data_IF_970612057096
#
_entry.id   IF_970612057096
#
_cell.length_a   1.000
_cell.length_b   1.000
_cell.length_c   1.000
_cell.angle_alpha   90.00
_cell.angle_beta   90.00
_cell.angle_gamma   90.00
#
_symmetry.space_group_name_H-M   'P 1'
#
loop_
_entity.id
_entity.type
_entity.pdbx_description
1 polymer ?
#
# COMPACT_ATOMS: atom_id res chain seq x y z
N UNK A 1 -5.57 1.51 14.23
CA UNK A 1 -4.04 0.62 13.15
C UNK A 1 -2.98 0.05 13.41
N UNK A 2 -2.86 -1.09 12.89
CA UNK A 2 -1.58 -1.92 12.89
C UNK A 2 -0.69 -2.43 11.49
N UNK A 3 0.31 -1.96 11.90
CA UNK A 3 1.01 -2.28 10.55
C UNK A 3 2.26 -3.47 11.50
N UNK A 4 1.95 -4.59 10.39
CA UNK A 4 2.42 -6.07 11.01
C UNK A 4 4.18 -6.24 10.23
N UNK A 5 3.95 -5.47 9.38
CA UNK A 5 5.38 -5.45 8.68
C UNK A 5 6.61 -5.84 8.72
N UNK A 6 6.92 -6.58 9.60
CA UNK A 6 8.07 -7.36 9.67
C UNK A 6 8.17 -7.98 9.89
N UNK A 7 8.49 -8.23 10.04
CA UNK A 7 8.84 -8.43 10.00
C UNK A 7 9.90 -9.65 10.54
N UNK A 8 11.08 -9.40 10.81
CA UNK A 8 11.61 -10.31 10.99
C UNK A 8 11.24 -11.43 11.88
N UNK A 9 10.47 -11.66 12.30
CA UNK A 9 9.84 -12.64 12.29
C UNK A 9 9.21 -13.86 10.95
N UNK A 10 9.30 -13.14 10.02
CA UNK A 10 8.73 -13.83 9.16
C UNK A 10 8.78 -14.84 8.38
N UNK A 11 10.85 -15.65 8.86
CA UNK A 11 11.14 -16.33 8.14
C UNK A 11 10.60 -17.56 8.47
N UNK A 12 8.81 -18.11 8.60
CA UNK A 12 8.45 -18.99 8.05
C UNK A 12 7.52 -18.41 7.59
N UNK A 13 7.53 -17.81 7.04
CA UNK A 13 6.32 -16.97 5.92
C UNK A 13 7.01 -16.30 4.81
N UNK A 14 6.34 -16.47 3.91
CA UNK A 14 6.26 -16.22 2.03
C UNK A 14 6.36 -14.84 2.52
N UNK A 15 6.84 -14.11 2.29
CA UNK A 15 6.66 -12.38 1.73
C UNK A 15 6.21 -12.60 -0.17
N UNK A 16 5.75 -11.41 -0.24
CA UNK A 16 5.22 -11.19 -1.84
C UNK A 16 5.92 -9.66 -1.87
N UNK A 17 6.63 -9.23 -2.60
CA UNK A 17 6.98 -7.82 -2.25
C UNK A 17 7.37 -7.40 -4.43
N UNK A 18 7.02 -6.36 -4.67
CA UNK A 18 7.35 -6.68 -5.99
C UNK A 18 7.12 -4.73 -6.65
N UNK A 19 7.71 -4.81 -7.50
CA UNK A 19 7.97 -3.35 -7.70
C UNK A 19 6.74 -3.32 -8.28
N UNK A 20 5.68 -2.04 -7.92
CA UNK A 20 4.75 -1.57 -8.98
C UNK A 20 4.87 -0.15 -9.59
N UNK A 21 4.06 0.04 -10.87
CA UNK A 21 4.04 1.45 -11.24
C UNK A 21 2.79 2.54 -10.74
N UNK A 22 3.69 3.45 -9.91
CA UNK A 22 2.47 4.27 -9.43
C UNK A 22 2.08 5.63 -10.03
N UNK A 23 1.03 5.99 -10.37
CA UNK A 23 0.92 7.58 -11.32
C UNK A 23 0.22 8.01 -10.43
N UNK A 24 0.36 9.34 -10.04
CA UNK A 24 -0.35 10.44 -9.97
C UNK A 24 -0.53 11.89 -10.60
N UNK A 25 -0.63 12.54 -10.51
CA UNK A 25 -1.11 13.94 -11.43
C UNK A 25 -0.01 14.57 -11.76
N UNK A 26 1.23 14.19 -10.81
CA UNK A 26 2.93 14.96 -10.97
C UNK A 26 3.89 13.92 -11.87
N UNK A 27 3.42 13.03 -11.83
CA UNK A 27 4.49 12.03 -12.50
C UNK A 27 3.98 10.27 -12.12
N UNK A 28 4.92 9.66 -12.58
CA UNK A 28 5.01 8.37 -12.08
C UNK A 28 6.48 7.95 -11.69
N UNK A 29 6.15 6.56 -11.24
CA UNK A 29 7.26 5.75 -10.97
C UNK A 29 6.99 4.51 -10.13
N UNK A 30 7.95 3.53 -10.37
CA UNK A 30 8.10 2.21 -9.80
C UNK A 30 8.92 2.33 -8.47
N UNK A 31 7.64 2.08 -7.46
CA UNK A 31 7.64 1.36 -6.25
C UNK A 31 7.98 0.00 -5.65
N UNK A 32 8.83 -0.35 -4.67
CA UNK A 32 9.31 -1.63 -4.14
C UNK A 32 7.77 -2.06 -3.14
N UNK A 33 6.77 -2.54 -3.33
CA UNK A 33 5.54 -2.57 -2.90
C UNK A 33 5.41 -3.96 -1.73
N UNK A 34 5.27 -4.03 -0.40
CA UNK A 34 5.04 -4.97 0.26
C UNK A 34 3.68 -5.35 0.01
N UNK A 35 3.44 -6.88 0.21
CA UNK A 35 1.48 -7.09 0.28
C UNK A 35 1.56 -7.55 1.75
N UNK A 36 1.14 -7.15 1.90
CA UNK A 36 0.56 -7.00 3.81
C UNK A 36 -0.85 -7.36 3.61
N UNK A 37 -0.96 -8.44 4.48
CA UNK A 37 -2.61 -8.79 4.61
C UNK A 37 -2.62 -8.35 6.22
N UNK A 38 -1.91 -8.53 6.86
CA UNK A 38 -1.59 -8.32 8.27
C UNK A 38 -1.94 -6.45 9.10
N UNK A 39 -1.44 -5.71 7.35
CA UNK A 39 -1.65 -4.33 7.39
C UNK A 39 -3.44 -4.18 6.95
N UNK A 40 -4.11 -2.98 7.68
CA UNK A 40 -5.37 -2.76 7.47
C UNK A 40 -5.44 -2.17 6.82
N UNK A 41 -4.36 -0.80 6.14
CA UNK A 41 -4.71 0.11 5.13
C UNK A 41 -3.46 -0.02 4.68
N UNK A 42 -3.54 0.47 3.37
CA UNK A 42 -2.33 0.57 2.62
C UNK A 42 -1.51 2.18 3.00
N UNK A 43 -0.40 2.08 2.62
CA UNK A 43 0.60 2.97 3.42
C UNK A 43 1.49 3.68 2.34
N UNK A 44 2.58 5.11 2.50
CA UNK A 44 3.40 5.18 1.85
C UNK A 44 4.37 6.16 2.42
N UNK A 45 5.67 5.94 1.89
CA UNK A 45 7.03 6.19 2.35
C UNK A 45 6.89 8.49 2.01
N UNK A 46 6.73 8.94 3.06
CA UNK A 46 6.93 10.54 2.19
C UNK A 46 7.93 10.76 1.47
N UNK A 47 9.11 9.87 1.50
CA UNK A 47 9.89 11.04 0.63
C UNK A 47 9.54 9.96 -0.94
N UNK A 48 8.50 9.67 -1.40
CA UNK A 48 8.02 8.98 -2.54
C UNK A 48 6.88 9.62 -2.64
N UNK A 49 6.34 10.72 -2.37
CA UNK A 49 5.07 11.15 -2.42
C UNK A 49 5.13 12.36 -3.51
N UNK A 50 6.22 13.32 -3.52
CA UNK A 50 6.14 14.49 -3.75
C UNK A 50 5.83 14.54 -5.46
N UNK A 51 6.92 13.76 -5.87
CA UNK A 51 7.17 14.08 -7.17
C UNK A 51 5.48 13.40 -7.66
N UNK A 52 4.68 12.24 -7.34
CA UNK A 52 3.85 11.70 -7.63
C UNK A 52 2.15 12.29 -7.79
N UNK A 53 2.29 13.19 -6.22
CA UNK A 53 1.18 13.47 -5.85
C UNK A 53 0.80 14.40 -5.05
N UNK A 54 -0.13 15.34 -5.09
CA UNK A 54 -0.06 16.17 -3.87
C UNK A 54 -1.09 15.84 -2.42
N UNK A 55 -0.27 15.34 -1.53
CA UNK A 55 -1.47 14.73 -0.16
C UNK A 55 -2.00 15.74 0.20
N UNK A 56 -3.48 15.18 0.83
CA UNK A 56 -4.23 16.05 1.20
C UNK A 56 -4.22 15.84 3.02
N UNK A 57 -4.44 16.72 3.85
CA UNK A 57 -4.06 16.60 5.28
C UNK A 57 -5.49 16.10 5.87
N UNK A 58 -5.44 15.30 6.62
CA UNK A 58 -6.50 14.71 7.07
C UNK A 58 -7.18 15.80 8.17
N UNK A 59 -8.28 15.81 8.09
CA UNK A 59 -8.78 16.31 9.03
C UNK A 59 -8.83 16.30 10.72
N UNK A 60 -8.43 15.01 10.81
CA UNK A 60 -8.08 14.39 12.26
C UNK A 60 -6.96 13.64 11.81
N UNK A 61 -5.85 13.68 12.47
CA UNK A 61 -4.22 12.86 12.96
C UNK A 61 -4.96 11.55 13.24
N UNK A 62 -4.45 10.65 12.42
CA UNK A 62 -4.60 9.30 12.82
C UNK A 62 -3.36 8.92 13.45
N UNK A 63 -3.35 7.78 14.33
CA UNK A 63 -2.36 6.82 14.93
C UNK A 63 -1.89 5.53 14.69
N UNK A 64 -0.97 4.92 14.05
CA UNK A 64 -0.92 3.91 13.90
C UNK A 64 -0.43 3.36 14.95
N UNK A 65 -0.64 1.89 15.32
CA UNK A 65 -0.10 1.17 16.01
C UNK A 65 1.05 0.24 15.12
N UNK A 66 2.21 0.41 15.78
CA UNK A 66 3.35 -0.69 14.74
C UNK A 66 3.43 -1.78 15.58
N UNK A 67 4.30 -2.93 14.87
CA UNK A 67 4.26 -4.39 15.39
C UNK A 67 5.07 -4.11 17.14
N UNK A 68 5.84 -3.21 16.61
CA UNK A 68 6.69 -3.29 18.40
C UNK A 68 6.50 -2.26 19.52
N UNK A 69 6.37 -2.99 20.09
CA UNK A 69 6.03 -2.72 21.94
C UNK A 69 5.30 -1.21 22.01
N UNK A 70 4.30 -1.29 21.25
CA UNK A 70 3.02 -0.29 21.54
C UNK A 70 3.17 1.36 20.63
N UNK A 71 4.44 1.09 20.13
CA UNK A 71 5.02 2.27 19.50
C UNK A 71 3.84 2.82 18.91
N UNK A 72 3.18 4.36 18.55
CA UNK A 72 2.61 4.52 17.44
C UNK A 72 2.94 5.68 16.89
N UNK A 73 2.84 5.81 15.49
CA UNK A 73 2.93 6.83 14.53
C UNK A 73 1.99 7.59 14.28
N UNK A 74 2.04 8.42 14.22
CA UNK A 74 1.02 9.78 13.73
C UNK A 74 1.28 9.60 12.25
N UNK A 75 0.00 10.11 11.75
CA UNK A 75 -0.14 10.06 10.17
C UNK A 75 -1.21 11.13 10.30
N UNK A 76 -0.88 12.22 9.37
CA UNK A 76 -1.50 13.69 9.27
C UNK A 76 -2.07 13.54 7.80
N UNK A 77 -1.51 13.00 6.70
CA UNK A 77 -1.80 13.01 5.16
C UNK A 77 -2.03 12.05 5.16
N UNK A 78 -2.99 12.09 3.79
CA UNK A 78 -3.25 10.88 2.74
C UNK A 78 -2.90 11.12 1.20
N UNK A 79 -2.89 9.99 0.52
CA UNK A 79 -2.41 10.84 -0.88
C UNK A 79 -3.19 9.45 -1.77
N UNK A 80 -3.88 9.61 -2.87
CA UNK A 80 -4.60 9.20 -4.15
C UNK A 80 -3.75 8.86 -5.01
N UNK A 81 -3.50 7.41 -5.27
CA UNK A 81 -2.69 7.07 -6.31
C UNK A 81 -3.28 5.53 -7.19
N UNK A 82 -2.95 6.49 -8.24
CA UNK A 82 -3.18 4.81 -9.38
C UNK A 82 -1.99 3.94 -9.31
N UNK A 83 -2.29 2.79 -9.39
CA UNK A 83 -1.10 1.21 -9.56
C UNK A 83 -1.65 0.75 -10.50
N UNK A 84 -0.58 -0.04 -11.01
CA UNK A 84 -1.23 -1.29 -11.68
C UNK A 84 -0.61 -2.57 -11.31
N UNK A 85 -0.98 -3.72 -11.07
CA UNK A 85 -1.05 -5.05 -11.00
C UNK A 85 -1.32 -5.69 -12.14
N UNK A 86 -0.02 -6.40 -13.02
CA UNK A 86 -0.44 -7.49 -13.98
C UNK A 86 -1.34 -6.54 -15.17
N UNK A 87 -0.77 -5.54 -15.55
CA UNK A 87 -1.37 -4.52 -16.67
C UNK A 87 -3.20 -3.65 -16.41
N UNK A 88 -3.08 -4.26 -15.12
CA UNK A 88 -4.80 -3.67 -14.72
C UNK A 88 -4.52 -2.65 -13.53
N UNK A 89 -5.17 -1.27 -14.48
CA UNK A 89 -5.33 0.04 -13.59
C UNK A 89 -6.17 -0.03 -12.04
N UNK A 90 -5.68 0.33 -11.27
CA UNK A 90 -6.28 0.24 -9.62
C UNK A 90 -5.92 1.52 -9.26
N UNK A 91 -6.98 1.82 -8.43
CA UNK A 91 -6.68 2.89 -7.83
C UNK A 91 -6.81 3.23 -5.68
N UNK A 92 -6.25 3.67 -4.94
CA UNK A 92 -6.54 3.55 -3.47
C UNK A 92 -5.61 4.67 -3.13
N UNK A 93 -6.38 5.14 -1.44
CA UNK A 93 -5.63 6.22 -0.82
C UNK A 93 -4.54 5.58 -0.10
N UNK A 94 -3.45 5.85 0.18
CA UNK A 94 -2.35 5.64 0.77
C UNK A 94 -2.04 6.51 2.12
N UNK A 95 -1.89 5.92 3.13
CA UNK A 95 -1.70 6.86 4.29
C UNK A 95 0.21 7.58 4.42
N UNK A 96 0.35 8.42 4.19
CA UNK A 96 1.31 8.70 3.95
C UNK A 96 2.14 8.67 5.55
N UNK A 97 2.92 7.55 5.88
CA UNK A 97 3.55 7.31 6.91
C UNK A 97 4.90 8.02 7.32
N UNK A 98 5.50 8.64 8.14
CA UNK A 98 6.70 9.07 8.33
C UNK A 98 7.45 7.58 9.23
N UNK A 99 8.54 7.47 8.89
CA UNK A 99 9.41 6.66 9.01
C UNK A 99 8.94 5.22 8.79
N UNK A 100 7.97 4.93 7.42
CA UNK A 100 7.71 3.96 6.92
C UNK A 100 9.20 2.79 6.35
N UNK A 101 9.47 1.85 7.06
CA UNK A 101 10.36 1.14 6.34
C UNK A 101 10.60 0.59 5.14
N UNK A 102 9.08 0.26 4.48
CA UNK A 102 8.94 0.02 2.98
C UNK A 102 8.80 1.22 2.24
N UNK A 103 8.69 0.93 0.86
CA UNK A 103 8.49 2.07 -0.08
C UNK A 103 7.16 2.82 0.22
N UNK A 104 6.13 1.27 0.07
CA UNK A 104 4.87 1.50 -0.37
C UNK A 104 4.37 -0.02 0.50
N UNK A 105 3.34 0.37 1.08
CA UNK A 105 2.76 -1.13 1.38
C UNK A 105 1.14 -1.40 1.13
N UNK A 106 0.67 -2.20 0.37
CA UNK A 106 -1.14 -2.92 -0.12
C UNK A 106 -1.19 -3.51 1.60
N UNK A 107 -2.29 -2.83 2.05
CA UNK A 107 -2.54 -3.32 2.83
C UNK A 107 -4.24 -4.22 2.82
N UNK A 108 -4.79 -4.61 3.90
CA UNK A 108 -5.89 -5.65 3.70
C UNK A 108 -7.11 -4.80 2.87
N UNK A 109 -7.38 -3.74 3.15
CA UNK A 109 -8.24 -3.16 2.67
C UNK A 109 -8.43 -3.00 1.16
N UNK A 110 -7.27 -3.17 0.53
CA UNK A 110 -7.12 -2.46 -0.80
C UNK A 110 -6.90 -3.77 -1.48
N UNK A 111 -6.34 -4.86 -0.71
CA UNK A 111 -6.83 -6.49 -1.39
C UNK A 111 -8.08 -6.52 -1.33
N UNK A 112 -8.74 -6.34 -0.49
CA UNK A 112 -10.25 -6.71 -0.36
C UNK A 112 -11.20 -6.03 -1.53
N UNK A 113 -10.34 -4.65 -1.74
CA UNK A 113 -11.86 -3.91 -2.60
C UNK A 113 -11.56 -4.29 -4.59
N UNK A 114 -10.23 -4.53 -4.50
CA UNK A 114 -9.92 -5.14 -5.62
C UNK A 114 -9.59 -6.65 -5.84
N UNK A 115 -9.98 -7.52 -4.77
CA UNK A 115 -10.05 -8.45 -4.87
C UNK A 115 -8.75 -9.20 -5.36
N UNK A 116 -7.52 -8.78 -4.97
CA UNK A 116 -5.95 -9.08 -5.36
C UNK A 116 -5.80 -10.39 -4.36
N UNK A 117 -5.41 -11.64 -4.95
CA UNK A 117 -5.31 -12.43 -4.26
C UNK A 117 -3.45 -12.79 -4.64
N UNK A 118 -3.11 -13.28 -3.31
CA UNK A 118 -1.75 -13.80 -3.42
C UNK A 118 -1.31 -15.00 -3.54
N UNK A 119 -0.31 -15.18 -4.21
CA UNK A 119 0.03 -16.47 -4.70
C UNK A 119 1.48 -16.94 -3.96
N UNK A 120 1.29 -17.34 -2.72
CA UNK A 120 2.74 -17.11 -1.80
C UNK A 120 3.63 -18.30 -2.92
N UNK A 121 3.02 -19.02 -2.96
CA UNK A 121 3.31 -20.12 -3.56
C UNK A 121 4.45 -20.34 -4.96
N UNK A 122 3.88 -19.35 -5.91
CA UNK A 122 4.61 -19.13 -7.21
C UNK A 122 5.08 -17.18 -7.24
N UNK A 123 5.12 -16.52 -5.64
CA UNK A 123 5.31 -15.64 -5.72
C UNK A 123 4.85 -14.53 -6.49
N UNK A 124 3.49 -14.46 -6.87
CA UNK A 124 3.00 -13.65 -7.55
C UNK A 124 1.55 -13.20 -7.11
N UNK A 125 1.06 -11.96 -7.97
CA UNK A 125 -0.39 -11.19 -7.40
C UNK A 125 -1.49 -11.68 -8.86
N UNK A 126 -2.37 -12.08 -8.32
CA UNK A 126 -3.39 -12.29 -9.42
C UNK A 126 -4.90 -11.39 -9.03
N UNK A 127 -4.84 -10.48 -10.06
CA UNK A 127 -5.99 -9.35 -10.35
C UNK A 127 -6.94 -9.95 -11.48
N UNK A 128 -8.37 -9.76 -11.22
CA UNK A 128 -8.88 -10.02 -12.16
C UNK A 128 -9.10 -8.97 -12.85
N UNK A 129 -8.67 -8.57 -14.31
CA UNK A 129 -9.01 -7.34 -15.11
C UNK A 129 -10.65 -7.10 -14.86
N UNK A 130 -11.10 -7.59 -14.83
CA UNK A 130 -12.67 -7.10 -14.38
C UNK A 130 -13.02 -6.14 -13.23
N UNK A 131 -12.35 -6.30 -12.68
CA UNK A 131 -12.30 -5.46 -11.49
C UNK A 131 -12.44 -4.12 -11.55
N UNK A 132 -11.46 -3.37 -12.71
CA UNK A 132 -11.38 -2.67 -12.92
C UNK A 132 -12.47 -1.87 -14.06
N UNK A 133 -13.11 -2.08 -14.86
CA UNK A 133 -14.27 -2.21 -15.60
C UNK A 133 -15.67 -1.85 -14.79
N UNK A 134 -16.07 -2.53 -13.36
CA UNK A 134 -17.17 -1.76 -12.74
C UNK A 134 -16.69 -0.42 -11.98
N UNK A 135 -15.90 -0.37 -11.47
CA UNK A 135 -15.69 1.47 -11.44
C UNK A 135 -16.54 2.37 -11.97
N UNK A 136 -16.89 1.74 -13.46
CA UNK A 136 -16.73 3.08 -14.04
C UNK A 136 -18.64 3.39 -14.37
N UNK A 137 -19.23 2.54 -13.94
CA UNK A 137 -20.98 2.72 -13.78
C UNK A 137 -21.25 3.52 -12.67
#
# INVERSE_FOLDING_TARGET
LLLSSFVGKCYLMSIIKHPLLYVGSKGEKYLYTLFDSGANLSCIHPDFVENLETPVLLGRVRRLLTASEGATIEVKHVVRLDFYINDVLLSDEFLVVPGLTEEAIIGAATLQKWRIKLDFEHDRLIVDPKVSKMQII
#
